data_IF_591560466104
#
_entry.id   IF_591560466104
#
_cell.length_a   1.000
_cell.length_b   1.000
_cell.length_c   1.000
_cell.angle_alpha   90.00
_cell.angle_beta   90.00
_cell.angle_gamma   90.00
#
_symmetry.space_group_name_H-M   'P 1'
#
loop_
_entity.id
_entity.type
_entity.pdbx_description
1 polymer ?
#
# COMPACT_ATOMS: atom_id res chain seq x y z
N UNK A 1 -25.94 17.83 49.66
CA UNK A 1 -25.17 18.83 48.93
C UNK A 1 -24.59 18.21 47.88
N UNK A 2 -24.75 17.96 46.00
CA UNK A 2 -24.68 17.56 45.30
C UNK A 2 -23.41 18.27 45.10
N UNK A 3 -22.20 17.75 44.90
CA UNK A 3 -21.41 18.66 44.18
C UNK A 3 -20.89 17.87 42.44
N UNK A 4 -21.63 18.44 41.58
CA UNK A 4 -21.56 18.00 40.38
C UNK A 4 -20.64 17.87 39.95
N UNK A 5 -20.60 16.73 39.10
CA UNK A 5 -19.70 15.89 37.85
C UNK A 5 -19.86 17.05 36.73
N UNK A 6 -18.72 18.08 36.79
CA UNK A 6 -18.79 18.60 35.33
C UNK A 6 -17.64 18.09 34.22
N UNK A 7 -18.90 17.72 33.21
CA UNK A 7 -18.37 17.06 32.02
C UNK A 7 -17.41 18.15 31.10
N UNK A 8 -16.20 18.05 31.10
CA UNK A 8 -15.30 18.67 30.28
C UNK A 8 -15.34 18.09 29.36
N UNK A 9 -15.81 18.21 28.16
CA UNK A 9 -15.88 18.17 27.04
C UNK A 9 -14.51 17.40 26.65
N UNK A 10 -14.49 16.16 26.58
CA UNK A 10 -12.85 15.64 26.09
C UNK A 10 -12.43 16.36 25.00
N UNK A 11 -11.07 16.46 25.40
CA UNK A 11 -9.99 17.14 23.91
C UNK A 11 -9.80 15.80 23.31
N UNK A 12 -10.66 15.67 21.94
CA UNK A 12 -10.30 14.77 21.49
C UNK A 12 -9.38 14.37 20.51
N UNK A 13 -8.67 13.65 20.58
CA UNK A 13 -7.12 13.36 19.88
C UNK A 13 -6.86 14.08 18.02
N UNK A 14 -5.90 14.40 17.95
CA UNK A 14 -5.95 15.64 16.33
C UNK A 14 -5.81 14.66 15.48
N UNK A 15 -6.19 13.37 15.10
CA UNK A 15 -6.47 13.28 14.12
C UNK A 15 -7.90 12.53 13.76
N UNK A 16 -8.35 12.09 15.01
CA UNK A 16 -9.48 12.15 14.65
C UNK A 16 -10.57 13.34 14.86
N UNK A 17 -10.19 14.61 15.37
CA UNK A 17 -10.50 15.59 14.96
C UNK A 17 -10.82 16.04 14.03
N UNK A 18 -9.18 15.66 13.04
CA UNK A 18 -9.53 16.18 11.92
C UNK A 18 -9.79 15.36 10.81
N UNK A 19 -10.07 13.73 11.10
CA UNK A 19 -10.97 13.39 10.25
C UNK A 19 -12.70 13.57 10.13
N UNK A 20 -13.19 14.02 11.65
CA UNK A 20 -14.17 14.33 11.52
C UNK A 20 -14.42 15.63 11.05
N UNK A 21 -13.47 16.57 11.14
CA UNK A 21 -13.87 17.49 10.16
C UNK A 21 -13.97 17.62 8.78
N UNK A 22 -13.19 16.35 8.22
CA UNK A 22 -12.97 16.00 6.69
C UNK A 22 -14.64 15.53 6.48
N UNK A 23 -14.86 14.66 6.98
CA UNK A 23 -16.27 13.78 6.87
C UNK A 23 -17.15 14.99 6.74
N UNK A 24 -16.84 16.11 7.52
CA UNK A 24 -17.85 17.23 7.14
C UNK A 24 -18.00 17.83 6.07
N UNK A 25 -18.70 17.89 5.31
CA UNK A 25 -18.41 18.27 3.82
C UNK A 25 -18.71 20.08 3.41
N UNK A 26 -19.07 20.28 4.62
CA UNK A 26 -19.26 21.99 4.33
C UNK A 26 -17.94 22.91 5.37
N UNK A 27 -17.13 22.55 6.03
CA UNK A 27 -15.86 22.70 6.11
C UNK A 27 -14.94 23.54 4.90
N UNK A 28 -15.12 24.93 5.48
CA UNK A 28 -13.84 25.26 4.00
C UNK A 28 -12.86 26.02 4.10
N UNK A 29 -11.86 25.49 5.42
CA UNK A 29 -10.69 26.00 6.32
C UNK A 29 -10.10 25.20 5.86
N UNK A 30 -8.63 25.43 5.39
CA UNK A 30 -7.59 24.10 5.37
C UNK A 30 -6.77 24.40 6.59
N UNK A 31 -6.85 23.05 6.64
CA UNK A 31 -6.21 22.33 8.03
C UNK A 31 -4.96 22.44 8.04
N UNK A 32 -3.72 23.18 8.49
CA UNK A 32 -2.37 23.09 8.62
C UNK A 32 -2.06 21.37 8.66
N UNK A 33 -1.39 20.86 7.98
CA UNK A 33 -0.75 19.68 8.31
C UNK A 33 -0.53 19.19 10.09
N UNK A 34 -1.21 18.86 10.42
CA UNK A 34 -0.96 18.45 11.86
C UNK A 34 0.28 17.72 12.59
N UNK A 35 1.29 18.57 12.81
CA UNK A 35 2.08 18.13 13.72
C UNK A 35 2.99 16.89 13.95
N UNK A 36 4.39 16.61 13.41
CA UNK A 36 5.19 15.83 13.85
C UNK A 36 5.58 15.54 15.20
N UNK A 37 4.87 15.51 16.05
CA UNK A 37 4.84 15.27 17.51
C UNK A 37 3.87 14.81 18.05
N UNK A 38 3.09 14.04 18.02
CA UNK A 38 1.69 13.85 18.97
C UNK A 38 1.75 13.36 19.97
N UNK A 39 1.57 14.17 21.11
CA UNK A 39 1.88 13.61 22.57
C UNK A 39 1.04 12.25 22.67
N UNK A 40 -0.34 12.18 22.14
CA UNK A 40 -0.99 11.57 22.44
C UNK A 40 -0.41 10.19 21.43
N UNK A 41 0.24 10.14 20.40
CA UNK A 41 0.42 9.14 19.67
C UNK A 41 1.74 8.36 20.24
N UNK A 42 2.80 8.97 21.49
CA UNK A 42 3.52 8.96 22.09
C UNK A 42 3.22 8.37 22.97
N UNK A 43 2.49 8.91 23.82
CA UNK A 43 2.04 7.69 25.10
C UNK A 43 1.13 6.83 24.28
N UNK A 44 0.51 6.13 23.39
CA UNK A 44 -0.03 5.15 22.49
C UNK A 44 0.80 4.25 22.29
N UNK A 45 2.60 4.64 22.01
CA UNK A 45 3.69 3.76 21.88
C UNK A 45 3.84 3.27 23.13
N UNK A 46 3.96 4.45 24.29
CA UNK A 46 4.54 4.03 25.74
C UNK A 46 4.02 2.60 26.14
N UNK A 47 2.67 2.97 26.29
CA UNK A 47 1.45 2.06 26.51
C UNK A 47 1.68 0.51 26.06
N UNK A 48 2.19 0.46 24.65
CA UNK A 48 2.05 -0.60 23.51
C UNK A 48 3.52 -1.12 23.70
N UNK A 49 4.43 0.44 24.58
CA UNK A 49 6.17 -0.87 24.29
C UNK A 49 5.92 -1.83 25.85
N UNK A 50 4.77 -1.29 27.00
CA UNK A 50 4.90 -1.43 28.19
C UNK A 50 4.12 -2.94 28.26
N UNK A 51 2.79 -2.70 27.70
CA UNK A 51 1.84 -3.51 28.04
C UNK A 51 1.28 -4.80 26.53
N UNK A 52 1.83 -4.06 25.68
CA UNK A 52 1.37 -4.77 24.25
C UNK A 52 0.08 -3.72 23.77
N UNK A 53 -0.87 -4.67 22.94
CA UNK A 53 -1.91 -4.33 22.16
C UNK A 53 -2.67 -3.61 23.18
N UNK A 54 -3.23 -4.26 23.90
CA UNK A 54 -3.90 -4.57 25.17
C UNK A 54 -4.02 -2.68 25.76
N UNK A 55 -3.24 -1.96 26.29
CA UNK A 55 -2.56 -1.14 26.79
C UNK A 55 -2.56 -0.23 25.86
N UNK A 56 -1.56 -0.34 24.49
CA UNK A 56 -2.43 0.43 23.32
C UNK A 56 -3.86 1.21 22.84
N UNK A 57 -4.39 0.24 22.84
CA UNK A 57 -5.40 0.11 22.77
C UNK A 57 -6.82 1.10 23.79
N UNK A 58 -6.09 1.05 24.81
CA UNK A 58 -6.63 1.55 26.05
C UNK A 58 -6.47 2.85 26.03
N UNK A 59 -5.01 3.19 25.62
CA UNK A 59 -4.61 4.70 25.85
C UNK A 59 -5.31 5.55 24.10
N UNK A 60 -5.67 4.25 23.42
CA UNK A 60 -6.20 5.76 22.51
C UNK A 60 -7.62 5.45 22.37
N UNK A 61 -8.60 4.40 23.52
CA UNK A 61 -9.38 5.14 24.23
C UNK A 61 -9.74 6.31 25.01
N UNK A 62 -8.41 6.25 25.89
CA UNK A 62 -8.63 7.28 26.85
C UNK A 62 -8.42 8.39 26.24
N UNK A 63 -7.21 9.00 25.41
CA UNK A 63 -6.94 9.94 24.38
C UNK A 63 -7.87 10.46 23.42
N UNK A 64 -9.16 9.40 23.28
CA UNK A 64 -10.14 9.74 22.08
C UNK A 64 -9.39 9.97 20.69
N UNK A 65 -8.26 8.77 20.36
CA UNK A 65 -7.70 8.88 19.39
C UNK A 65 -8.30 7.82 18.43
N UNK A 66 -7.61 7.93 16.81
CA UNK A 66 -7.25 7.12 15.46
C UNK A 66 -6.42 5.31 16.38
N UNK A 67 -7.08 4.37 16.44
CA UNK A 67 -5.62 3.41 16.21
C UNK A 67 -5.03 3.05 15.08
N UNK A 68 -3.92 4.18 14.77
CA UNK A 68 -3.05 4.62 14.09
C UNK A 68 -2.27 3.42 13.57
N UNK A 69 -1.85 2.42 14.30
CA UNK A 69 -0.99 1.69 14.35
C UNK A 69 -1.86 0.57 13.51
N UNK A 70 -0.99 -0.38 12.37
CA UNK A 70 -1.65 -1.67 11.55
C UNK A 70 -0.99 -2.84 12.31
N UNK A 71 -1.71 -3.81 12.31
CA UNK A 71 -1.72 -5.21 12.82
C UNK A 71 -0.35 -5.37 12.12
N UNK A 72 0.56 -5.40 11.15
CA UNK A 72 1.93 -5.21 10.54
C UNK A 72 2.68 -4.48 11.22
N UNK A 73 2.34 -3.54 12.25
CA UNK A 73 3.19 -2.28 12.71
C UNK A 73 3.39 -2.84 14.24
N UNK A 74 2.14 -3.18 14.60
CA UNK A 74 2.18 -4.21 16.09
C UNK A 74 2.51 -5.21 15.96
N UNK A 75 2.97 -6.22 15.21
CA UNK A 75 3.80 -7.90 14.99
C UNK A 75 5.46 -7.47 14.63
N UNK A 76 5.55 -6.00 13.64
CA UNK A 76 7.19 -5.96 14.36
C UNK A 76 7.64 -5.56 14.91
N UNK A 77 6.56 -4.17 15.79
CA UNK A 77 7.13 -4.11 16.76
C UNK A 77 7.45 -5.26 18.27
N UNK A 78 6.25 -5.87 18.62
CA UNK A 78 6.09 -7.01 18.99
C UNK A 78 7.45 -8.13 18.68
N UNK A 79 7.97 -8.22 17.45
CA UNK A 79 8.74 -9.09 17.50
C UNK A 79 10.49 -8.86 17.68
N UNK A 80 10.51 -7.40 17.76
CA UNK A 80 11.83 -6.31 17.79
C UNK A 80 11.92 -6.35 19.49
N UNK A 81 10.56 -6.22 20.53
CA UNK A 81 10.58 -5.81 21.40
C UNK A 81 11.40 -6.23 22.80
N UNK A 82 11.88 -7.51 22.30
CA UNK A 82 13.12 -8.35 23.25
C UNK A 82 14.29 -8.05 23.03
N UNK A 83 15.06 -7.65 22.45
CA UNK A 83 16.07 -7.56 21.76
C UNK A 83 17.27 -6.39 22.53
N UNK A 84 16.11 -5.89 23.37
CA UNK A 84 16.97 -5.11 25.23
C UNK A 84 16.29 -5.62 26.04
N UNK A 85 17.44 -6.69 26.70
CA UNK A 85 18.30 -6.32 27.53
C UNK A 85 19.11 -8.00 28.11
N UNK A 86 20.43 -8.34 27.62
CA UNK A 86 21.29 -9.23 28.40
C UNK A 86 21.52 -8.47 29.64
N UNK A 87 20.94 -8.80 30.68
CA UNK A 87 21.66 -8.41 31.67
C UNK A 87 23.08 -8.87 32.06
N UNK A 88 24.12 -8.30 32.61
CA UNK A 88 25.60 -8.70 32.52
C UNK A 88 25.84 -9.39 33.86
N UNK A 89 25.39 -10.75 33.75
CA UNK A 89 26.09 -11.87 34.95
C UNK A 89 25.23 -12.95 35.10
N UNK A 90 25.13 -13.87 34.38
CA UNK A 90 25.25 -15.26 35.14
C UNK A 90 26.42 -16.41 34.08
N UNK A 91 27.45 -16.42 34.43
CA UNK A 91 28.37 -16.87 33.96
C UNK A 91 28.01 -18.63 34.81
N UNK A 92 27.47 -19.69 33.62
CA UNK A 92 27.88 -21.45 34.23
C UNK A 92 28.16 -21.53 32.33
N UNK A 93 28.89 -22.72 31.87
CA UNK A 93 29.41 -23.20 31.17
C UNK A 93 28.49 -24.20 30.91
N UNK A 94 28.78 -24.86 30.09
CA UNK A 94 28.90 -25.93 29.43
C UNK A 94 29.10 -26.43 28.16
N UNK A 95 30.11 -26.98 28.02
CA UNK A 95 30.72 -27.56 26.49
C UNK A 95 29.93 -28.36 26.12
N UNK A 96 29.72 -28.84 25.05
CA UNK A 96 29.67 -29.76 24.31
C UNK A 96 29.79 -29.84 22.55
N UNK A 97 30.14 -30.91 22.34
CA UNK A 97 30.99 -30.65 20.99
C UNK A 97 30.16 -30.92 19.67
N UNK A 98 30.09 -30.89 18.54
CA UNK A 98 29.72 -30.75 17.20
C UNK A 98 29.53 -32.66 16.89
N UNK A 99 28.50 -33.18 17.07
CA UNK A 99 28.97 -34.74 16.75
C UNK A 99 28.41 -34.50 14.92
N UNK A 100 29.62 -34.95 14.09
CA UNK A 100 29.99 -35.37 12.48
C UNK A 100 28.50 -36.96 12.82
N UNK A 101 27.84 -37.04 11.67
CA UNK A 101 26.89 -38.27 11.68
C UNK A 101 26.49 -38.17 9.55
N UNK A 102 27.28 -38.84 9.45
CA UNK A 102 27.27 -39.08 7.71
C UNK A 102 25.60 -39.99 7.67
N UNK A 103 25.00 -39.54 6.74
CA UNK A 103 24.20 -40.22 6.32
C UNK A 103 24.04 -40.22 4.57
N UNK A 104 25.19 -41.08 3.79
CA UNK A 104 25.12 -40.83 2.30
C UNK A 104 23.28 -41.51 2.31
N UNK A 105 22.65 -40.39 1.05
CA UNK A 105 21.81 -40.93 0.32
C UNK A 105 22.00 -40.72 -1.07
N UNK A 106 22.42 -41.19 -1.66
CA UNK A 106 22.88 -41.30 -3.44
C UNK A 106 21.74 -42.41 -4.16
N UNK A 107 21.02 -41.20 -4.25
CA UNK A 107 20.14 -41.48 -5.55
C UNK A 107 19.14 -40.21 -6.02
N UNK A 108 19.60 -39.98 -7.01
CA UNK A 108 18.92 -38.83 -8.37
C UNK A 108 19.63 -38.00 -8.87
N UNK A 109 20.34 -38.22 -9.65
CA UNK A 109 21.19 -37.55 -10.52
C UNK A 109 20.58 -38.04 -11.82
N UNK A 110 20.03 -37.01 -12.88
CA UNK A 110 19.37 -36.97 -13.82
C UNK A 110 17.98 -36.06 -14.05
N UNK A 111 17.72 -34.82 -13.87
CA UNK A 111 16.90 -34.10 -14.63
C UNK A 111 17.78 -33.05 -15.51
N UNK A 112 18.63 -33.41 -16.21
CA UNK A 112 19.02 -32.26 -17.20
C UNK A 112 17.77 -32.42 -18.17
N UNK A 113 16.84 -31.63 -18.17
CA UNK A 113 15.71 -30.98 -19.02
C UNK A 113 15.63 -29.41 -19.07
N UNK A 114 15.97 -29.12 -19.65
CA UNK A 114 15.86 -27.09 -19.86
C UNK A 114 14.36 -27.13 -19.31
N UNK A 115 13.52 -26.31 -18.55
CA UNK A 115 12.52 -25.70 -17.89
C UNK A 115 12.34 -24.43 -18.68
N UNK A 116 12.02 -24.81 -19.79
CA UNK A 116 11.30 -23.57 -20.60
C UNK A 116 10.50 -22.93 -19.89
N UNK A 117 10.91 -21.87 -18.99
CA UNK A 117 9.82 -21.08 -18.18
C UNK A 117 8.62 -20.11 -19.06
N UNK A 118 7.58 -20.47 -19.21
CA UNK A 118 6.68 -19.90 -19.97
C UNK A 118 5.75 -18.52 -19.16
N UNK A 119 6.64 -17.46 -19.91
CA UNK A 119 5.62 -16.02 -19.45
C UNK A 119 4.54 -15.91 -20.98
N UNK A 120 3.42 -16.19 -20.14
CA UNK A 120 2.44 -16.02 -21.37
C UNK A 120 2.76 -14.40 -21.75
N UNK A 121 2.59 -13.96 -23.10
CA UNK A 121 2.74 -12.99 -23.83
C UNK A 121 1.43 -12.51 -23.83
N UNK A 122 1.79 -10.51 -24.00
CA UNK A 122 0.59 -9.82 -23.14
C UNK A 122 -0.75 -10.21 -23.39
N UNK A 123 -1.46 -9.71 -22.52
CA UNK A 123 -3.00 -9.74 -23.02
C UNK A 123 -3.58 -8.66 -23.97
N UNK A 124 -3.99 -8.71 -24.89
CA UNK A 124 -4.65 -7.52 -26.00
C UNK A 124 -6.02 -6.97 -25.09
N UNK A 125 -5.99 -6.36 -23.12
CA UNK A 125 -6.93 -5.85 -22.82
C UNK A 125 -6.77 -4.36 -23.22
N UNK A 126 -8.02 -3.72 -23.83
CA UNK A 126 -8.07 -2.19 -23.85
C UNK A 126 -7.69 -1.79 -23.00
N UNK A 127 -6.76 -0.59 -22.49
CA UNK A 127 -6.84 0.18 -21.21
C UNK A 127 -7.99 0.83 -20.98
N UNK A 128 -8.31 0.72 -19.27
CA UNK A 128 -9.26 0.95 -18.38
C UNK A 128 -8.87 2.94 -18.77
N UNK A 129 -10.19 3.66 -19.31
CA UNK A 129 -9.89 5.16 -19.29
C UNK A 129 -10.07 5.85 -17.67
N UNK A 130 -8.77 6.54 -17.59
CA UNK A 130 -9.11 7.39 -16.43
C UNK A 130 -10.33 8.32 -15.87
N UNK A 131 -10.71 7.40 -15.93
CA UNK A 131 -12.34 8.13 -15.16
C UNK A 131 -12.25 9.35 -14.42
N UNK A 132 -11.61 9.77 -13.64
CA UNK A 132 -11.91 10.99 -13.43
C UNK A 132 -10.92 12.16 -13.93
N UNK A 133 -10.82 12.06 -15.30
CA UNK A 133 -9.97 12.89 -16.20
C UNK A 133 -8.36 12.51 -16.03
N UNK A 134 -7.42 13.31 -16.95
CA UNK A 134 -5.88 12.73 -16.81
C UNK A 134 -5.69 14.71 -17.06
N UNK A 135 -4.37 15.01 -16.96
CA UNK A 135 -3.86 16.43 -17.56
C UNK A 135 -2.89 16.08 -18.36
N UNK A 136 -3.28 16.92 -19.40
CA UNK A 136 -1.92 17.20 -20.52
C UNK A 136 -0.41 16.92 -19.60
N UNK A 137 0.31 16.70 -19.56
CA UNK A 137 1.74 17.02 -19.52
C UNK A 137 1.65 19.07 -19.67
N UNK A 138 2.57 19.59 -18.52
CA UNK A 138 2.51 20.57 -18.49
C UNK A 138 3.81 20.84 -19.21
N UNK A 139 3.94 21.79 -20.94
CA UNK A 139 4.91 22.35 -21.53
C UNK A 139 6.39 22.74 -20.58
N UNK A 140 6.33 23.24 -18.92
CA UNK A 140 7.40 23.44 -18.53
C UNK A 140 7.83 22.32 -18.25
N UNK A 141 6.95 21.14 -18.01
CA UNK A 141 7.89 19.86 -17.80
C UNK A 141 7.87 18.85 -19.07
N UNK A 142 7.69 18.96 -19.64
CA UNK A 142 7.64 18.46 -21.35
C UNK A 142 9.51 19.28 -22.07
N UNK A 143 9.75 20.55 -21.92
CA UNK A 143 11.01 21.39 -22.34
C UNK A 143 11.99 21.24 -21.39
N UNK A 144 11.52 21.07 -19.64
CA UNK A 144 12.26 21.13 -18.68
C UNK A 144 13.02 19.84 -18.52
N UNK A 145 14.46 20.21 -18.40
CA UNK A 145 15.22 19.34 -17.82
C UNK A 145 15.49 18.48 -16.92
N UNK A 146 15.42 17.12 -16.64
CA UNK A 146 14.91 16.38 -15.55
C UNK A 146 16.11 16.46 -14.57
N UNK A 147 15.52 16.94 -13.25
CA UNK A 147 15.57 17.37 -12.18
C UNK A 147 16.09 16.44 -11.01
N UNK A 148 16.77 15.69 -10.25
CA UNK A 148 16.51 14.72 -9.37
C UNK A 148 16.98 15.31 -8.23
N UNK A 149 16.21 15.78 -6.96
CA UNK A 149 16.71 15.51 -5.52
C UNK A 149 16.70 14.53 -4.54
N UNK A 150 17.29 14.00 -3.89
CA UNK A 150 17.41 13.04 -3.02
C UNK A 150 17.49 13.24 -1.85
N UNK A 151 16.15 12.53 -0.76
CA UNK A 151 15.47 13.21 0.14
C UNK A 151 16.00 12.18 1.14
N UNK A 152 17.13 11.43 2.26
CA UNK A 152 16.67 10.59 3.00
C UNK A 152 16.30 10.94 5.10
N UNK A 153 16.04 9.74 5.45
CA UNK A 153 14.67 10.02 6.39
C UNK A 153 15.99 9.29 7.59
N UNK A 154 16.89 10.36 8.07
CA UNK A 154 17.70 9.96 8.65
C UNK A 154 18.36 11.75 9.61
N UNK A 155 18.11 12.17 8.91
CA UNK A 155 17.97 13.78 9.30
C UNK A 155 16.55 14.24 9.34
N UNK A 156 16.40 14.45 10.84
CA UNK A 156 14.56 14.93 11.29
C UNK A 156 14.41 16.57 10.39
N UNK A 157 14.89 17.21 10.23
CA UNK A 157 14.76 19.00 9.13
C UNK A 157 13.99 18.15 8.11
N UNK A 158 14.18 16.85 7.02
CA UNK A 158 13.80 16.65 6.21
C UNK A 158 13.09 15.18 6.11
N UNK A 159 11.90 15.28 6.95
CA UNK A 159 10.59 14.73 6.56
C UNK A 159 10.00 13.82 5.84
N UNK A 160 10.47 12.68 4.87
CA UNK A 160 9.80 12.25 3.67
C UNK A 160 8.34 12.87 4.07
N UNK A 161 7.68 11.95 5.00
CA UNK A 161 6.12 12.58 5.04
C UNK A 161 5.89 13.86 4.68
N UNK A 162 6.86 14.60 5.32
CA UNK A 162 6.42 16.42 4.99
C UNK A 162 6.51 17.06 4.18
N UNK A 163 7.50 16.14 3.13
CA UNK A 163 7.86 16.89 1.53
C UNK A 163 6.80 16.32 1.05
N UNK A 164 5.86 14.80 1.27
CA UNK A 164 4.85 14.19 0.47
C UNK A 164 3.84 14.74 0.84
N UNK A 165 3.56 15.33 1.92
CA UNK A 165 2.21 16.01 2.59
C UNK A 165 2.12 17.58 1.85
N UNK A 166 3.11 18.26 1.73
CA UNK A 166 3.17 19.35 0.97
C UNK A 166 2.91 19.68 0.10
N UNK A 167 3.40 18.33 -1.08
CA UNK A 167 2.97 18.23 -2.63
C UNK A 167 1.44 17.99 -2.58
N UNK A 168 1.39 16.85 -1.82
CA UNK A 168 -0.33 16.60 -2.25
C UNK A 168 -0.93 18.16 -1.76
N UNK A 169 -1.35 18.80 -0.75
CA UNK A 169 -0.95 20.28 -0.10
C UNK A 169 -1.56 20.74 -1.29
N UNK A 170 -0.55 20.98 -2.08
CA UNK A 170 -0.52 21.89 -3.38
C UNK A 170 -0.96 21.72 -4.42
N UNK A 171 -1.08 20.44 -4.61
CA UNK A 171 -1.75 19.78 -6.06
C UNK A 171 -2.99 20.15 -6.35
N UNK A 172 -3.20 20.82 -7.96
CA UNK A 172 -4.46 21.04 -8.12
C UNK A 172 -5.35 19.98 -9.43
N UNK A 173 -4.51 19.63 -9.93
CA UNK A 173 -5.24 18.90 -11.63
C UNK A 173 -4.86 16.86 -10.90
N UNK A 174 -3.75 16.13 -10.56
CA UNK A 174 -4.49 15.37 -10.55
C UNK A 174 -2.86 14.64 -9.31
N UNK A 175 -3.71 13.30 -8.57
CA UNK A 175 -2.93 12.71 -7.58
C UNK A 175 -2.63 11.51 -7.90
N UNK A 176 -1.53 10.76 -8.39
CA UNK A 176 -1.34 9.14 -8.78
C UNK A 176 -0.56 8.49 -7.75
N UNK A 177 -1.33 7.63 -7.13
CA UNK A 177 -0.12 6.79 -6.51
C UNK A 177 -0.47 5.40 -6.30
N UNK A 178 1.04 4.55 -6.45
CA UNK A 178 1.23 3.21 -6.76
C UNK A 178 2.06 2.73 -5.11
N UNK A 179 1.48 2.19 -4.62
CA UNK A 179 1.95 1.98 -3.51
C UNK A 179 1.88 0.53 -2.61
N UNK A 180 3.24 0.03 -2.43
CA UNK A 180 3.20 -1.54 -2.02
C UNK A 180 1.93 -1.80 -0.74
N UNK A 181 2.47 -1.25 0.59
CA UNK A 181 1.62 -0.91 1.62
C UNK A 181 1.01 0.20 2.21
N UNK A 182 -0.37 0.38 2.39
CA UNK A 182 -0.69 1.86 3.10
C UNK A 182 -1.42 1.50 4.05
N UNK A 183 -0.91 2.11 5.08
CA UNK A 183 -1.82 2.49 6.27
C UNK A 183 -1.35 3.73 7.26
N UNK A 184 -0.90 4.36 6.89
CA UNK A 184 -0.91 5.77 7.15
C UNK A 184 -2.59 6.66 7.04
N UNK A 185 -3.13 6.86 8.14
CA UNK A 185 -4.00 7.65 8.06
C UNK A 185 -4.15 8.91 8.04
N UNK A 186 -2.85 9.63 8.36
CA UNK A 186 -2.25 11.26 8.44
C UNK A 186 -2.42 11.61 6.51
N UNK A 187 -2.02 10.71 6.08
CA UNK A 187 -1.31 10.63 4.75
C UNK A 187 -3.03 10.54 3.68
N UNK A 188 -3.78 9.25 4.35
CA UNK A 188 -4.85 9.08 3.67
C UNK A 188 -6.02 10.44 3.85
N UNK A 189 -5.89 11.26 5.14
CA UNK A 189 -6.56 12.34 5.22
C UNK A 189 -6.06 13.34 4.27
N UNK A 190 -4.87 13.32 4.05
CA UNK A 190 -4.62 14.23 3.13
C UNK A 190 -4.90 14.50 1.46
N UNK A 191 -5.23 13.02 1.19
CA UNK A 191 -5.42 12.43 -0.47
C UNK A 191 -6.96 12.77 -0.42
N UNK A 192 -7.59 12.56 1.26
CA UNK A 192 -9.37 12.82 1.16
C UNK A 192 -9.61 14.04 1.21
N UNK A 193 -8.89 15.05 1.81
CA UNK A 193 -8.77 16.59 1.60
C UNK A 193 -8.53 17.05 -0.03
N UNK A 194 -7.47 16.31 -0.69
CA UNK A 194 -7.35 16.94 -2.01
C UNK A 194 -8.70 16.46 -2.87
N UNK A 195 -9.31 15.44 -2.60
CA UNK A 195 -10.00 14.79 -3.47
C UNK A 195 -11.49 15.55 -3.02
N UNK A 196 -11.65 15.16 -1.58
CA UNK A 196 -13.31 15.93 -1.56
C UNK A 196 -13.30 17.73 -1.21
N UNK A 197 -12.50 18.37 -1.02
CA UNK A 197 -12.67 19.71 -1.13
C UNK A 197 -12.20 20.44 -1.75
N UNK A 198 -11.01 20.23 -2.72
CA UNK A 198 -10.30 20.80 -3.84
C UNK A 198 -10.63 19.83 -5.33
N UNK A 199 -11.66 19.14 -4.90
CA UNK A 199 -11.65 18.37 -6.51
C UNK A 199 -10.24 17.92 -7.04
N UNK A 200 -9.48 17.40 -6.82
CA UNK A 200 -8.30 17.08 -7.28
C UNK A 200 -8.62 15.88 -7.73
N UNK A 201 -9.27 15.15 -8.87
CA UNK A 201 -8.78 13.67 -9.02
C UNK A 201 -7.06 12.28 -8.30
N UNK A 202 -7.94 11.75 -7.91
CA UNK A 202 -6.95 10.91 -6.91
C UNK A 202 -7.09 9.34 -7.75
N UNK A 203 -5.96 8.84 -8.33
CA UNK A 203 -5.97 7.65 -7.91
C UNK A 203 -4.81 6.65 -7.42
N UNK A 204 -5.56 5.45 -6.95
CA UNK A 204 -4.87 4.88 -5.87
C UNK A 204 -4.62 3.31 -6.58
N UNK A 205 -3.24 2.70 -6.74
CA UNK A 205 -3.06 1.63 -7.13
C UNK A 205 -2.10 0.93 -5.76
N UNK A 206 -2.57 0.23 -5.46
CA UNK A 206 -2.08 -0.87 -4.46
C UNK A 206 -1.53 -2.10 -4.71
N UNK A 207 -0.88 -2.65 -3.96
CA UNK A 207 -0.66 -3.90 -3.82
C UNK A 207 -1.73 -5.19 -3.55
N UNK A 208 -1.96 -6.27 -4.29
CA UNK A 208 -2.98 -6.85 -4.04
C UNK A 208 -2.74 -7.30 -2.47
N UNK A 209 -1.74 -8.27 -2.25
CA UNK A 209 -1.22 -8.86 -1.34
C UNK A 209 -1.83 -8.02 0.21
N UNK A 210 -1.46 -6.70 0.16
CA UNK A 210 -1.34 -5.64 1.32
C UNK A 210 -2.66 -4.91 1.31
N UNK A 211 -3.33 -5.07 0.19
CA UNK A 211 -4.98 -4.32 0.08
C UNK A 211 -5.75 -4.62 1.38
N UNK A 212 -5.88 -5.84 1.76
CA UNK A 212 -6.88 -6.05 3.49
C UNK A 212 -6.18 -4.79 4.12
N UNK A 213 -5.22 -4.81 4.69
CA UNK A 213 -4.88 -3.77 5.60
C UNK A 213 -4.98 -2.81 5.25
N UNK A 214 -5.00 -1.76 3.86
CA UNK A 214 -5.53 -0.94 3.63
C UNK A 214 -7.27 -0.81 4.32
N UNK A 215 -8.00 -1.21 3.75
CA UNK A 215 -9.56 -2.08 3.96
C UNK A 215 -9.57 -1.66 5.16
N UNK A 216 -8.42 -2.62 6.27
CA UNK A 216 -8.80 -2.62 7.89
C UNK A 216 -8.70 -1.03 8.40
N UNK A 217 -7.69 -0.11 7.76
CA UNK A 217 -7.75 1.72 8.03
C UNK A 217 -8.56 2.17 7.42
N UNK A 218 -9.45 1.52 7.02
CA UNK A 218 -10.61 2.14 5.91
C UNK A 218 -11.71 2.21 7.03
N UNK A 219 -12.02 0.86 7.71
CA UNK A 219 -12.66 0.30 8.29
C UNK A 219 -12.44 0.82 9.72
N UNK A 220 -11.55 1.50 10.37
CA UNK A 220 -10.42 1.91 11.64
C UNK A 220 -11.18 3.23 11.71
N UNK A 221 -11.08 4.10 10.89
CA UNK A 221 -11.10 5.29 10.64
C UNK A 221 -12.65 5.55 10.55
N UNK A 222 -13.90 4.66 10.38
CA UNK A 222 -15.45 4.46 10.12
C UNK A 222 -15.47 5.32 8.37
N UNK A 223 -14.63 4.80 7.60
CA UNK A 223 -14.97 5.50 6.15
C UNK A 223 -15.70 4.67 5.41
N UNK A 224 -16.32 5.46 4.54
CA UNK A 224 -17.43 4.39 3.45
C UNK A 224 -17.37 5.16 2.09
N UNK A 225 -18.12 4.57 1.35
CA UNK A 225 -17.52 4.94 -0.10
C UNK A 225 -17.83 6.31 -0.63
N UNK A 226 -18.77 6.74 0.25
CA UNK A 226 -19.65 8.78 0.15
C UNK A 226 -18.45 9.44 0.29
N UNK A 227 -17.38 9.01 0.88
CA UNK A 227 -15.98 9.49 1.33
C UNK A 227 -14.90 9.50 0.25
N UNK A 228 -15.27 8.89 -0.53
CA UNK A 228 -14.01 8.99 -1.74
C UNK A 228 -14.60 9.23 -2.88
N UNK A 229 -15.60 10.61 -3.16
CA UNK A 229 -16.34 10.60 -4.32
C UNK A 229 -15.53 11.04 -5.82
N UNK A 230 -14.34 11.83 -5.80
CA UNK A 230 -12.90 11.24 -6.50
C UNK A 230 -12.28 11.28 -6.47
N UNK A 231 -12.09 9.85 -6.07
CA UNK A 231 -10.71 9.00 -5.52
C UNK A 231 -11.23 7.91 -6.49
N UNK A 232 -10.70 6.92 -6.86
CA UNK A 232 -10.44 5.37 -7.48
C UNK A 232 -8.99 4.92 -7.01
N UNK A 233 -9.74 3.39 -6.09
CA UNK A 233 -8.73 2.85 -5.80
C UNK A 233 -8.69 1.38 -6.22
N UNK A 234 -7.76 1.01 -6.77
CA UNK A 234 -7.27 -0.28 -7.47
C UNK A 234 -6.47 -0.96 -6.92
N UNK A 235 -6.52 -2.50 -7.04
CA UNK A 235 -5.43 -3.33 -6.70
C UNK A 235 -4.65 -3.74 -7.76
N UNK A 236 -3.15 -4.24 -7.92
CA UNK A 236 -2.39 -4.83 -8.54
C UNK A 236 -2.08 -6.18 -8.07
N UNK A 237 -1.20 -6.78 -9.30
CA UNK A 237 -0.15 -8.07 -8.46
C UNK A 237 0.74 -8.37 -9.37
N UNK A 238 2.07 -8.66 -8.64
CA UNK A 238 2.97 -8.64 -10.20
C UNK A 238 2.59 -10.27 -10.79
N UNK A 239 4.00 -10.41 -11.67
CA UNK A 239 3.30 -11.44 -12.66
C UNK A 239 3.24 -12.93 -11.72
N UNK A 240 2.47 -13.99 -12.30
CA UNK A 240 1.94 -15.14 -12.21
C UNK A 240 3.02 -15.80 -12.50
N UNK A 241 3.80 -16.35 -11.52
CA UNK A 241 5.08 -17.48 -11.92
C UNK A 241 4.10 -18.92 -11.99
N UNK A 242 4.32 -19.47 -12.91
CA UNK A 242 3.29 -21.07 -12.92
C UNK A 242 4.81 -22.31 -12.52
N UNK A 243 4.56 -23.21 -11.76
CA UNK A 243 5.38 -24.38 -11.96
C UNK A 243 5.30 -25.28 -12.84
N UNK A 244 6.02 -26.16 -12.67
CA UNK A 244 5.85 -27.33 -13.71
C UNK A 244 4.69 -28.45 -13.63
N UNK A 245 4.69 -28.49 -12.13
CA UNK A 245 3.56 -29.16 -11.37
C UNK A 245 2.00 -28.36 -11.70
N UNK A 246 1.68 -27.05 -12.34
CA UNK A 246 0.90 -26.70 -12.52
C UNK A 246 0.41 -25.74 -10.93
N UNK A 247 1.17 -25.65 -10.04
CA UNK A 247 1.11 -24.70 -8.95
C UNK A 247 1.69 -23.33 -9.62
N UNK A 248 0.58 -22.54 -8.92
CA UNK A 248 1.15 -20.73 -9.46
C UNK A 248 1.16 -20.11 -7.90
N UNK A 249 2.15 -18.84 -8.17
CA UNK A 249 1.69 -17.77 -7.27
C UNK A 249 1.63 -16.43 -7.91
N UNK A 250 1.11 -15.54 -7.44
CA UNK A 250 1.67 -14.12 -7.84
C UNK A 250 2.61 -13.20 -7.26
N UNK A 251 3.29 -12.52 -8.26
CA UNK A 251 3.98 -11.80 -7.13
C UNK A 251 3.95 -10.40 -6.82
N UNK A 252 4.89 -9.76 -6.07
CA UNK A 252 4.36 -8.50 -5.80
C UNK A 252 4.81 -7.16 -6.08
N UNK A 253 3.68 -6.04 -6.14
CA UNK A 253 3.95 -4.67 -7.19
C UNK A 253 4.90 -3.96 -6.15
N UNK A 254 6.09 -3.78 -6.03
CA UNK A 254 7.07 -3.02 -5.01
C UNK A 254 7.26 -1.55 -5.15
N UNK A 255 6.97 -1.10 -6.60
CA UNK A 255 6.78 0.27 -6.59
C UNK A 255 6.36 0.64 -5.82
N UNK A 256 6.91 2.17 -5.92
CA UNK A 256 6.00 3.30 -4.70
C UNK A 256 6.69 4.26 -5.60
N UNK A 257 5.59 5.33 -5.91
CA UNK A 257 6.05 6.09 -6.73
C UNK A 257 4.41 6.97 -6.08
N UNK A 258 4.80 8.32 -6.10
CA UNK A 258 3.53 9.79 -6.34
C UNK A 258 4.16 10.45 -7.01
N UNK A 259 2.73 10.64 -8.52
CA UNK A 259 2.90 11.41 -9.28
C UNK A 259 1.69 12.45 -9.20
N UNK A 260 2.26 13.75 -9.31
CA UNK A 260 1.73 14.79 -8.48
C UNK A 260 1.31 16.36 -10.09
N UNK A 261 0.20 16.22 -10.43
CA UNK A 261 0.02 17.27 -11.38
C UNK A 261 0.98 16.65 -12.64
N UNK A 262 0.91 15.97 -13.03
CA UNK A 262 2.22 15.87 -13.80
C UNK A 262 3.33 16.21 -13.92
N UNK A 263 3.94 16.77 -13.11
CA UNK A 263 4.75 17.63 -13.34
C UNK A 263 5.85 17.25 -12.01
N UNK A 264 5.41 16.44 -10.88
CA UNK A 264 6.23 16.40 -9.64
C UNK A 264 5.98 14.52 -9.42
N UNK A 265 7.06 13.91 -9.27
CA UNK A 265 7.21 12.50 -8.57
C UNK A 265 8.45 12.32 -7.41
N UNK A 266 7.56 11.39 -6.66
CA UNK A 266 7.82 11.22 -5.43
C UNK A 266 8.34 9.76 -5.77
N UNK A 267 9.37 8.79 -5.75
CA UNK A 267 9.55 7.48 -5.95
C UNK A 267 11.05 7.37 -5.21
N UNK A 268 10.63 5.55 -4.68
CA UNK A 268 11.75 5.30 -3.47
C UNK A 268 11.39 4.52 -2.23
N UNK A 269 12.40 4.03 -1.12
CA UNK A 269 12.05 2.97 -0.35
C UNK A 269 10.52 3.36 0.40
N UNK A 270 10.03 4.55 1.00
CA UNK A 270 8.99 4.51 1.65
C UNK A 270 7.70 3.99 1.51
N UNK A 271 7.08 3.54 2.22
CA UNK A 271 6.05 2.69 2.26
C UNK A 271 5.06 3.85 3.09
N UNK A 272 3.70 4.14 3.07
CA UNK A 272 2.70 5.12 3.62
C UNK A 272 2.24 3.99 5.03
N UNK A 273 3.17 3.97 6.16
CA UNK A 273 2.92 3.45 7.36
C UNK A 273 3.71 4.35 8.13
N UNK A 274 2.99 4.20 9.81
CA UNK A 274 3.66 4.34 10.65
C UNK A 274 4.59 4.22 10.35
N UNK A 275 5.29 3.12 10.43
CA UNK A 275 7.19 3.00 10.89
C UNK A 275 7.57 3.46 9.58
N UNK A 276 7.56 3.27 8.50
CA UNK A 276 7.95 4.17 7.82
C UNK A 276 8.14 6.20 8.08
N UNK A 277 7.39 6.48 9.03
CA UNK A 277 7.21 7.66 9.08
C UNK A 277 8.19 7.92 10.24
N UNK A 278 8.09 6.78 11.26
CA UNK A 278 8.82 7.44 12.73
C UNK A 278 10.34 6.26 13.11
N UNK A 279 10.18 5.24 12.34
CA UNK A 279 11.11 4.73 12.81
C UNK A 279 12.11 3.99 11.53
N UNK A 280 11.66 3.91 10.70
CA UNK A 280 12.25 3.30 9.40
C UNK A 280 13.29 4.07 8.75
N UNK A 281 14.41 3.75 8.23
CA UNK A 281 15.67 4.90 7.31
C UNK A 281 15.04 4.21 5.78
N UNK A 282 14.23 4.94 5.29
CA UNK A 282 13.39 5.78 4.38
C UNK A 282 14.82 6.60 3.34
N UNK A 283 14.03 6.57 2.12
CA UNK A 283 14.61 7.18 0.74
C UNK A 283 13.87 7.77 -0.34
N UNK A 284 13.87 8.88 -0.65
CA UNK A 284 13.00 8.86 -2.01
C UNK A 284 13.34 10.02 -2.68
N UNK A 285 13.52 9.61 -3.81
CA UNK A 285 14.04 10.51 -5.06
C UNK A 285 12.78 11.86 -5.28
N UNK A 286 12.95 12.55 -5.45
CA UNK A 286 11.91 13.78 -6.06
C UNK A 286 12.37 14.20 -7.46
N UNK A 287 11.96 13.70 -8.67
CA UNK A 287 11.64 14.12 -10.04
C UNK A 287 11.05 15.18 -10.67
N UNK A 288 11.47 16.44 -11.44
CA UNK A 288 10.93 17.15 -12.20
C UNK A 288 11.48 16.72 -13.58
N UNK A 289 10.82 17.61 -14.22
CA UNK A 289 11.24 17.64 -15.70
C UNK A 289 10.66 16.78 -16.67
N UNK A 290 11.23 16.34 -17.61
CA UNK A 290 11.29 15.43 -18.77
C UNK A 290 10.76 13.75 -18.39
N UNK A 291 11.14 13.36 -17.08
CA UNK A 291 11.40 12.09 -16.77
C UNK A 291 9.78 11.65 -16.20
N UNK A 292 9.19 12.62 -15.96
CA UNK A 292 8.02 12.80 -15.00
C UNK A 292 7.04 11.91 -16.12
N UNK A 293 7.01 11.88 -17.67
CA UNK A 293 6.68 11.24 -18.59
C UNK A 293 6.77 9.73 -18.81
N UNK A 294 7.99 9.47 -18.34
CA UNK A 294 8.30 8.15 -18.36
C UNK A 294 7.64 7.19 -17.15
N UNK A 295 7.09 8.13 -15.90
CA UNK A 295 6.05 7.32 -14.46
C UNK A 295 5.07 7.51 -15.03
N UNK A 296 4.58 8.79 -15.80
CA UNK A 296 2.67 8.64 -16.19
C UNK A 296 2.86 7.70 -17.18
N UNK A 297 3.51 7.07 -18.28
CA UNK A 297 3.50 6.37 -18.76
C UNK A 297 3.33 4.89 -18.30
N UNK A 298 4.42 4.37 -16.53
CA UNK A 298 4.49 3.11 -16.15
C UNK A 298 2.90 3.10 -15.29
N UNK A 299 2.36 4.51 -14.60
CA UNK A 299 1.26 4.50 -13.71
C UNK A 299 -0.05 3.63 -14.85
N UNK A 300 0.24 4.71 -16.00
CA UNK A 300 -0.88 3.95 -17.30
C UNK A 300 -1.10 2.56 -17.61
N UNK A 301 -0.02 2.03 -17.35
CA UNK A 301 0.47 0.30 -17.44
C UNK A 301 -0.09 0.15 -16.42
N UNK A 302 0.20 0.13 -15.36
CA UNK A 302 -0.24 -0.74 -13.51
C UNK A 302 -2.09 -0.15 -13.88
N UNK A 303 -2.04 1.11 -14.56
CA UNK A 303 -3.52 1.56 -13.97
C UNK A 303 -4.58 0.19 -15.04
N UNK A 304 -3.80 -0.12 -16.03
CA UNK A 304 -4.51 -0.93 -17.06
C UNK A 304 -4.63 -2.68 -16.28
N UNK A 305 -3.64 -2.74 -15.87
CA UNK A 305 -3.74 -4.19 -15.77
C UNK A 305 -4.41 -4.26 -14.33
N UNK A 306 -4.42 -3.24 -13.36
CA UNK A 306 -4.74 -2.94 -11.80
C UNK A 306 -6.58 -3.44 -12.05
N UNK A 307 -6.86 -3.76 -11.28
CA UNK A 307 -8.37 -4.03 -10.88
C UNK A 307 -9.50 -3.27 -9.72
N UNK A 308 -10.69 -3.26 -10.59
CA UNK A 308 -11.22 -2.05 -9.02
C UNK A 308 -11.44 -2.74 -8.04
N UNK A 309 -11.10 -1.48 -7.16
CA UNK A 309 -11.59 -2.83 -5.36
C UNK A 309 -13.15 -2.15 -5.27
N UNK A 310 -13.72 -3.44 -5.15
CA UNK A 310 -15.22 -3.25 -5.20
C UNK A 310 -15.86 -2.62 -4.18
N UNK A 311 -15.28 -2.41 -2.84
CA UNK A 311 -15.17 -1.73 -1.70
C UNK A 311 -15.74 -0.14 -1.70
N UNK A 312 -14.98 0.40 -3.16
CA UNK A 312 -14.74 1.63 -3.13
C UNK A 312 -15.63 1.91 -4.92
N UNK A 313 -15.99 0.85 -5.49
CA UNK A 313 -16.80 1.22 -6.60
C UNK A 313 -18.29 2.38 -6.29
N UNK A 314 -18.60 3.27 -7.38
CA UNK A 314 -19.87 3.56 -7.44
C UNK A 314 -20.66 2.95 -7.89
N UNK A 315 -21.66 2.12 -7.53
CA UNK A 315 -22.47 1.42 -8.77
C UNK A 315 -22.69 2.17 -10.16
N UNK A 316 -22.24 1.67 -11.42
CA UNK A 316 -23.02 2.48 -12.52
C UNK A 316 -24.38 2.55 -12.52
N UNK A 317 -24.80 3.53 -12.85
CA UNK A 317 -26.31 3.92 -13.45
C UNK A 317 -27.01 3.21 -14.78
N UNK A 318 -26.97 2.16 -14.67
CA UNK A 318 -27.36 1.39 -16.08
C UNK A 318 -27.15 -0.26 -15.97
N UNK A 319 -27.83 -0.48 -14.72
CA UNK A 319 -27.93 -1.95 -14.38
C UNK A 319 -29.67 -1.58 -13.33
N UNK A 320 -29.96 -1.86 -14.05
CA UNK A 320 -31.56 -1.77 -13.29
C UNK A 320 -31.53 -2.86 -12.08
N UNK A 321 -32.26 -3.00 -10.66
CA UNK A 321 -32.18 -3.22 -9.49
C UNK A 321 -33.84 -4.28 -9.70
N UNK A 322 -33.51 -5.33 -10.11
CA UNK A 322 -34.68 -6.32 -9.17
C UNK A 322 -34.12 -6.43 -8.06
N UNK A 323 -34.93 -6.14 -7.14
CA UNK A 323 -35.01 -6.09 -5.75
C UNK A 323 -33.63 -6.37 -4.94
N UNK A 324 -33.07 -5.53 -4.67
CA UNK A 324 -32.41 -6.20 -3.90
C UNK A 324 -32.27 -4.72 -2.47
N UNK A 325 -32.28 -4.95 -1.12
CA UNK A 325 -32.41 -4.30 -0.01
C UNK A 325 -31.41 -3.66 0.02
N UNK A 326 -31.26 -2.43 0.02
CA UNK A 326 -30.60 -1.38 0.42
C UNK A 326 -29.59 -2.17 1.85
N UNK A 327 -28.48 -2.77 1.91
CA UNK A 327 -27.44 -3.02 2.66
C UNK A 327 -26.66 -2.30 2.67
N UNK A 328 -26.37 -1.00 3.73
CA UNK A 328 -24.77 -0.42 3.81
C UNK A 328 -23.62 -1.27 3.70
N UNK A 329 -23.25 -1.43 2.59
CA UNK A 329 -21.89 -2.40 2.61
C UNK A 329 -20.93 -1.88 3.28
N UNK A 330 -20.69 -2.30 4.52
CA UNK A 330 -19.47 -1.69 5.62
C UNK A 330 -18.25 -2.78 5.00
N UNK A 331 -17.26 -1.88 5.58
CA UNK A 331 -16.02 -2.42 4.94
C UNK A 331 -15.63 -3.69 5.73
N UNK A 332 -16.32 -3.78 7.05
CA UNK A 332 -16.79 -4.68 8.25
C UNK A 332 -16.56 -6.22 7.09
N UNK A 333 -18.18 -6.23 6.48
CA UNK A 333 -18.15 -7.21 5.65
C UNK A 333 -17.30 -7.94 4.69
N UNK A 334 -16.03 -7.52 4.27
CA UNK A 334 -15.14 -7.83 3.09
C UNK A 334 -14.17 -8.03 3.59
N UNK A 335 -13.64 -7.73 5.12
CA UNK A 335 -12.55 -8.72 6.01
C UNK A 335 -13.23 -9.76 6.36
N UNK A 336 -14.80 -10.16 6.63
CA UNK A 336 -15.17 -11.17 6.76
C UNK A 336 -15.19 -12.56 5.50
N UNK A 337 -14.85 -11.62 4.21
CA UNK A 337 -15.03 -12.93 3.21
C UNK A 337 -13.70 -13.39 2.46
N UNK A 338 -12.43 -13.07 3.10
CA UNK A 338 -11.51 -13.40 3.06
C UNK A 338 -10.78 -14.51 3.34
N UNK A 339 -11.78 -15.67 3.46
CA UNK A 339 -11.19 -17.18 3.92
C UNK A 339 -10.90 -17.46 2.97
N UNK A 340 -10.01 -18.75 2.64
CA UNK A 340 -10.16 -19.26 1.70
C UNK A 340 -10.73 -20.69 1.32
N UNK A 341 -12.42 -20.12 0.66
CA UNK A 341 -12.57 -21.62 0.06
C UNK A 341 -12.35 -22.26 -0.54
N UNK A 342 -11.61 -23.70 -0.56
CA UNK A 342 -11.33 -24.65 -1.26
C UNK A 342 -12.35 -25.18 -1.52
N UNK A 343 -12.52 -25.65 -2.91
CA UNK A 343 -12.77 -26.76 -3.81
C UNK A 343 -14.51 -26.12 -4.11
N UNK A 344 -14.36 -25.94 -5.83
CA UNK A 344 -15.37 -25.74 -6.71
C UNK A 344 -14.68 -25.67 -8.39
N UNK A 345 -14.35 -27.09 -8.62
CA UNK A 345 -13.97 -27.40 -10.31
C UNK A 345 -15.76 -26.80 -10.74
N UNK A 346 -15.25 -26.90 -12.08
CA UNK A 346 -15.46 -26.72 -13.56
C UNK A 346 -16.21 -25.11 -13.84
N UNK A 347 -16.07 -24.90 -14.94
CA UNK A 347 -15.00 -25.78 -16.11
C UNK A 347 -14.80 -24.49 -17.65
N UNK A 348 -13.58 -24.48 -18.50
CA UNK A 348 -13.57 -23.73 -19.36
C UNK A 348 -14.86 -23.41 -20.52
N UNK A 349 -14.41 -22.10 -20.92
CA UNK A 349 -14.74 -21.93 -22.61
C UNK A 349 -13.30 -21.64 -22.67
N UNK A 350 -12.68 -21.75 -23.74
CA UNK A 350 -11.68 -21.56 -24.42
C UNK A 350 -12.09 -21.35 -25.92
N UNK A 351 -11.88 -20.42 -26.00
CA UNK A 351 -11.83 -19.60 -27.39
C UNK A 351 -10.90 -20.23 -28.27
N UNK A 352 -10.71 -20.75 -29.05
CA UNK A 352 -9.89 -21.50 -30.31
C UNK A 352 -9.48 -20.09 -31.57
N UNK A 353 -8.35 -19.90 -31.54
CA UNK A 353 -7.63 -19.09 -32.23
C UNK A 353 -6.17 -20.29 -32.83
N UNK A 354 -6.23 -20.74 -33.69
CA UNK A 354 -5.14 -21.08 -34.85
C UNK A 354 -4.26 -20.22 -34.79
N UNK A 355 -2.85 -20.13 -34.60
CA UNK A 355 -2.04 -19.75 -35.44
C UNK A 355 -0.13 -20.30 -34.76
N UNK A 356 0.19 -20.99 -35.93
CA UNK A 356 1.20 -21.94 -35.36
C UNK A 356 2.26 -21.05 -35.96
N UNK A 357 3.19 -20.53 -35.47
CA UNK A 357 4.71 -19.89 -35.96
C UNK A 357 6.00 -20.84 -35.55
N UNK A 358 6.16 -21.86 -36.08
CA UNK A 358 7.38 -22.26 -35.90
C UNK A 358 8.42 -21.24 -35.81
N UNK A 359 8.88 -21.42 -34.68
CA UNK A 359 10.50 -20.40 -34.55
C UNK A 359 11.45 -20.99 -34.10
N UNK A 360 12.58 -22.26 -34.88
CA UNK A 360 13.49 -22.59 -34.56
C UNK A 360 14.95 -21.67 -34.19
N UNK A 361 15.54 -22.09 -33.03
CA UNK A 361 16.18 -21.16 -32.34
C UNK A 361 17.07 -22.37 -32.15
N UNK A 362 18.47 -23.25 -32.53
CA UNK A 362 19.65 -23.65 -32.25
C UNK A 362 20.50 -22.98 -31.30
N UNK A 363 20.79 -23.70 -30.22
CA UNK A 363 21.99 -23.09 -29.39
C UNK A 363 23.20 -22.73 -29.78
N UNK A 364 24.10 -22.28 -29.38
CA UNK A 364 25.78 -22.21 -29.60
C UNK A 364 26.66 -22.55 -28.59
N UNK A 365 26.73 -23.40 -28.37
CA UNK A 365 27.86 -24.91 -27.94
C UNK A 365 28.01 -26.12 -28.09
N UNK A 366 29.04 -26.29 -28.90
CA UNK A 366 29.65 -27.07 -30.06
C UNK A 366 31.48 -27.00 -29.20
N UNK A 367 31.72 -27.63 -28.44
CA UNK A 367 33.40 -27.77 -27.43
C UNK A 367 33.79 -28.71 -29.34
N UNK A 368 34.82 -27.77 -29.69
CA UNK A 368 35.59 -28.45 -30.14
C UNK A 368 37.08 -29.09 -29.39
N UNK A 369 36.95 -29.98 -29.87
CA UNK A 369 37.91 -31.13 -29.34
C UNK A 369 38.58 -31.48 -30.44
N UNK A 370 40.19 -31.71 -30.61
CA UNK A 370 41.07 -32.38 -31.10
C UNK A 370 42.17 -32.80 -30.68
#
# INVERSE_FOLDING_TARGET
LQRGSGDSPGVSGLLRSRLEKLKKLWWRKSIPPVLQHSETARLAMDAFLEQGEPGYLQAIAEEQELPFLSPLDMDYMSQHRSQSIPEPNARKGHETEPKEGDTEDRASLFSELSSGTYFPLMSDVQPPELELGWPVVPLATWYGQTQASVYFQRNKANSIKDLLRCLISRAKTVIAVVMDLFTDMEILCDLMEASSRRHVPVYLILDEKYLKYFIEMCSKMALNKDHFPNMRVRCVSGDTYYSKAGKKFAGQVLEKFVLIDCDHVLAGTYSFTWLCSQVHACLVTHFRGKIVEDFDREFRSLYTESKPVPAFCIPEAGSSPASAHSSAWTFQSLLKSAKPNEAGTASQASSLSNSSIESIKMSPFRKNST
#
